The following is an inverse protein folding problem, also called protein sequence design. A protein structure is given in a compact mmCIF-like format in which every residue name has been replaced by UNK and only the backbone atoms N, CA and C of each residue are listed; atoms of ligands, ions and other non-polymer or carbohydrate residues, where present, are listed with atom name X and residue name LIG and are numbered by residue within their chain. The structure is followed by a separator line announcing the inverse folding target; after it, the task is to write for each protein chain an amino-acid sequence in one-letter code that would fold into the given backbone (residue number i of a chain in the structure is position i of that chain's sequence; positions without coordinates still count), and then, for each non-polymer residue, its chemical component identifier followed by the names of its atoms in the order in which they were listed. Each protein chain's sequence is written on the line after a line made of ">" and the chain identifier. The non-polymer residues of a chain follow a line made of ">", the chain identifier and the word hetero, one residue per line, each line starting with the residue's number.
data_IF_255824568924
#
_entry.id   IF_255824568924
#
_cell.length_a   1.000
_cell.length_b   1.000
_cell.length_c   1.000
_cell.angle_alpha   90.00
_cell.angle_beta   90.00
_cell.angle_gamma   90.00
#
_symmetry.space_group_name_H-M   'P 1'
#
loop_
_entity.id
_entity.type
_entity.pdbx_description
1 polymer ?
#
# COMPACT_ATOMS: atom_id res chain seq x y z
N UNK A 1 -5.43 -13.74 -22.66
CA UNK A 1 -4.27 -13.87 -22.88
C UNK A 1 -3.47 -13.56 -21.50
N UNK A 2 -2.93 -14.05 -20.85
CA UNK A 2 -2.12 -13.41 -19.58
C UNK A 2 -1.03 -12.74 -20.17
N UNK A 3 -0.93 -11.37 -19.78
CA UNK A 3 0.69 -10.62 -20.22
C UNK A 3 1.50 -11.13 -19.63
N UNK A 4 2.40 -11.64 -20.21
CA UNK A 4 3.77 -12.58 -19.47
C UNK A 4 4.37 -11.63 -18.86
N UNK A 5 4.26 -10.48 -18.88
CA UNK A 5 5.34 -9.11 -18.54
C UNK A 5 4.61 -8.52 -17.19
N UNK A 6 3.74 -8.87 -16.99
CA UNK A 6 3.17 -9.20 -15.38
C UNK A 6 3.84 -9.20 -14.51
N UNK A 7 4.91 -10.60 -14.74
CA UNK A 7 5.91 -11.58 -13.50
C UNK A 7 6.80 -11.37 -14.18
N UNK A 8 7.50 -10.04 -15.08
CA UNK A 8 8.87 -9.71 -15.21
C UNK A 8 9.46 -8.83 -14.02
N UNK A 9 10.64 -8.81 -13.98
CA UNK A 9 11.04 -7.95 -12.84
C UNK A 9 10.93 -6.51 -12.35
N UNK A 10 10.83 -6.21 -11.31
CA UNK A 10 10.86 -4.50 -11.35
C UNK A 10 12.17 -4.24 -11.44
N UNK A 11 11.98 -2.91 -12.26
CA UNK A 11 13.13 -2.19 -12.19
C UNK A 11 13.92 -1.71 -11.53
N UNK A 12 15.37 -1.80 -11.02
CA UNK A 12 15.95 -1.86 -10.00
C UNK A 12 15.92 -0.30 -8.89
N UNK A 13 16.60 -0.84 -7.78
CA UNK A 13 16.49 0.39 -7.31
C UNK A 13 18.05 0.52 -6.36
N UNK A 14 19.06 1.65 -6.06
CA UNK A 14 20.06 1.41 -5.32
C UNK A 14 19.65 0.62 -4.23
N UNK A 15 21.14 -0.01 -3.64
CA UNK A 15 21.14 -0.91 -2.57
C UNK A 15 21.75 -0.27 -1.65
N UNK A 16 23.10 0.02 -1.87
CA UNK A 16 23.80 0.50 -1.20
C UNK A 16 23.76 2.16 -0.82
N UNK A 17 22.94 2.26 0.28
CA UNK A 17 22.01 3.70 0.96
C UNK A 17 22.20 3.57 2.24
N UNK A 18 21.74 4.68 2.58
CA UNK A 18 22.22 5.34 4.52
C UNK A 18 20.69 4.52 4.90
N UNK A 19 21.06 3.98 6.39
CA UNK A 19 20.21 3.19 6.56
C UNK A 19 18.89 4.26 6.79
N UNK A 20 17.34 3.92 7.04
CA UNK A 20 16.54 4.78 7.76
C UNK A 20 15.98 6.19 6.87
N UNK A 21 16.42 6.02 5.53
CA UNK A 21 15.84 6.56 4.60
C UNK A 21 14.95 6.59 3.58
N UNK A 22 14.44 7.37 3.03
CA UNK A 22 13.49 6.71 1.73
C UNK A 22 13.78 5.96 0.76
N UNK A 23 15.11 6.18 0.59
CA UNK A 23 16.23 5.36 -0.47
C UNK A 23 16.27 3.95 0.64
N UNK A 24 16.56 4.05 1.46
CA UNK A 24 16.44 2.44 1.98
C UNK A 24 15.27 2.02 2.22
N UNK A 25 14.34 2.47 2.45
CA UNK A 25 12.60 1.53 2.34
C UNK A 25 12.76 1.14 1.20
N UNK A 26 12.72 1.94 0.29
CA UNK A 26 12.58 1.18 -1.51
C UNK A 26 13.61 0.03 -1.62
N UNK A 27 14.70 -0.07 -1.21
CA UNK A 27 15.69 -0.99 -1.07
C UNK A 27 15.86 -2.04 -0.43
N UNK A 28 14.65 -1.61 0.59
CA UNK A 28 14.96 -3.37 1.67
C UNK A 28 13.06 -3.88 1.50
N UNK A 29 12.05 -2.91 0.75
CA UNK A 29 10.76 -3.41 0.66
C UNK A 29 10.68 -5.11 -0.44
N UNK A 30 9.62 -5.77 -0.12
CA UNK A 30 9.30 -6.89 -1.29
C UNK A 30 9.33 -6.34 -2.63
N UNK A 31 7.81 -5.16 -2.19
CA UNK A 31 7.49 -4.26 -4.09
C UNK A 31 8.98 -3.90 -4.28
N UNK A 32 10.11 -3.57 -4.46
CA UNK A 32 10.98 -3.09 -5.31
C UNK A 32 12.50 -4.46 -5.25
N UNK A 33 12.39 -5.10 -4.64
CA UNK A 33 13.32 -6.24 -4.40
C UNK A 33 13.09 -6.85 -5.66
N UNK A 34 14.66 -7.44 -6.04
CA UNK A 34 15.18 -8.86 -6.86
C UNK A 34 14.24 -10.18 -6.39
N UNK A 35 14.37 -10.73 -7.47
CA UNK A 35 14.00 -12.12 -7.07
C UNK A 35 14.41 -12.82 -6.13
N UNK A 36 15.73 -12.74 -5.87
CA UNK A 36 16.31 -13.45 -4.92
C UNK A 36 16.18 -13.17 -3.17
N UNK A 37 15.69 -11.30 -3.24
CA UNK A 37 15.14 -11.14 -1.65
C UNK A 37 13.94 -11.27 -1.05
N UNK A 38 13.05 -11.07 -2.46
CA UNK A 38 11.56 -10.62 -2.73
C UNK A 38 10.96 -11.42 -1.70
N UNK A 39 10.74 -13.25 -1.88
CA UNK A 39 9.99 -14.16 -0.78
C UNK A 39 10.72 -14.17 0.48
N UNK A 40 12.08 -13.49 0.75
CA UNK A 40 11.50 -13.58 2.40
C UNK A 40 11.70 -12.30 2.78
N UNK A 41 11.86 -10.92 1.91
CA UNK A 41 11.05 -9.33 2.40
C UNK A 41 9.52 -9.77 2.36
N UNK A 42 8.56 -10.59 1.37
CA UNK A 42 7.48 -10.60 1.14
C UNK A 42 6.82 -11.54 2.71
N UNK A 43 8.11 -12.30 2.67
CA UNK A 43 7.13 -13.85 4.35
C UNK A 43 7.02 -12.22 5.21
N UNK A 44 8.23 -11.46 5.76
CA UNK A 44 7.79 -10.57 6.56
C UNK A 44 6.58 -9.57 6.51
N UNK A 45 6.12 -9.46 5.49
CA UNK A 45 5.01 -8.64 5.48
C UNK A 45 3.90 -9.47 5.69
N UNK A 46 3.93 -10.86 5.02
CA UNK A 46 2.70 -11.49 5.43
C UNK A 46 2.97 -11.93 7.00
N UNK A 47 3.35 -12.02 7.54
CA UNK A 47 3.73 -12.34 9.11
C UNK A 47 2.89 -11.24 9.87
N UNK A 48 3.42 -9.71 9.55
CA UNK A 48 2.26 -9.17 9.78
C UNK A 48 0.82 -9.01 9.45
N UNK A 49 0.78 -9.09 8.45
CA UNK A 49 -0.82 -9.26 8.19
C UNK A 49 -1.51 -10.32 8.36
N UNK A 50 -1.03 -11.58 8.89
CA UNK A 50 -1.50 -12.87 9.19
C UNK A 50 -2.55 -13.02 10.55
N UNK A 51 -2.28 -12.10 11.37
CA UNK A 51 -3.01 -11.59 13.56
C UNK A 51 -4.27 -10.72 12.77
N UNK A 52 -4.00 -9.73 11.65
CA UNK A 52 -4.79 -8.43 11.36
C UNK A 52 -6.01 -9.28 11.33
N UNK A 53 -7.48 -9.19 11.98
CA UNK A 53 -8.50 -9.31 11.80
C UNK A 53 -9.43 -8.39 11.83
N UNK A 54 -10.69 -8.28 11.51
CA UNK A 54 -11.94 -7.25 11.29
C UNK A 54 -11.90 -6.15 11.29
N UNK A 55 -10.99 -6.17 10.03
CA UNK A 55 -10.44 -5.00 9.54
C UNK A 55 -11.92 -3.63 9.14
N UNK A 56 -12.54 -4.61 8.61
CA UNK A 56 -13.82 -3.96 8.35
C UNK A 56 -14.80 -3.29 9.22
N UNK A 57 -14.80 -3.47 10.14
CA UNK A 57 -15.27 -3.24 11.40
C UNK A 57 -14.68 -2.32 11.96
N UNK A 58 -13.24 -2.04 12.31
CA UNK A 58 -12.35 -1.22 12.89
C UNK A 58 -12.63 0.32 12.12
N UNK A 59 -12.26 -0.47 10.65
CA UNK A 59 -12.67 0.96 10.14
C UNK A 59 -13.62 1.47 9.53
N UNK A 60 -15.49 1.04 9.98
CA UNK A 60 -16.24 1.45 9.78
C UNK A 60 -16.52 2.42 10.99
N UNK A 61 -15.77 1.77 12.29
CA UNK A 61 -16.26 2.43 13.69
C UNK A 61 -14.83 3.91 13.77
N UNK A 62 -13.93 3.92 12.78
CA UNK A 62 -12.79 5.12 12.70
C UNK A 62 -13.16 5.77 11.93
N UNK A 63 -13.72 5.56 10.62
CA UNK A 63 -14.22 6.08 9.64
C UNK A 63 -15.32 7.30 10.31
N UNK A 64 -16.34 6.68 10.80
CA UNK A 64 -17.18 7.35 12.09
C UNK A 64 -16.38 8.56 12.88
N UNK A 65 -15.65 8.28 13.27
CA UNK A 65 -14.85 8.83 14.50
C UNK A 65 -14.31 9.92 13.30
N UNK A 66 -13.42 9.79 12.35
CA UNK A 66 -12.98 10.72 11.82
C UNK A 66 -12.97 11.10 10.14
N UNK A 67 -14.51 11.59 10.54
CA UNK A 67 -15.30 12.06 9.13
C UNK A 67 -14.51 12.80 8.02
N UNK A 68 -13.96 13.98 8.62
CA UNK A 68 -13.92 14.81 7.93
C UNK A 68 -11.84 14.43 7.76
N UNK A 69 -11.57 13.18 7.82
CA UNK A 69 -9.73 12.84 7.46
C UNK A 69 -9.95 11.35 7.36
N UNK A 70 -10.96 10.52 6.24
CA UNK A 70 -11.48 9.74 5.90
C UNK A 70 -10.44 8.64 4.96
N UNK A 71 -9.76 9.79 4.43
CA UNK A 71 -8.11 8.83 3.92
C UNK A 71 -7.22 8.79 4.37
N UNK A 72 -6.89 9.00 5.95
CA UNK A 72 -6.68 8.64 6.80
C UNK A 72 -6.44 7.43 7.56
N UNK A 73 -7.77 7.13 7.47
CA UNK A 73 -8.20 5.78 8.06
C UNK A 73 -7.94 4.64 7.55
N UNK A 74 -7.20 4.46 6.55
CA UNK A 74 -6.55 3.17 6.39
C UNK A 74 -5.39 2.98 6.74
N UNK A 75 -4.17 3.89 7.07
CA UNK A 75 -3.34 4.21 7.28
C UNK A 75 -3.38 3.82 8.98
N UNK A 76 -4.57 4.73 9.76
CA UNK A 76 -4.94 4.31 10.92
C UNK A 76 -4.82 3.01 11.58
N UNK A 77 -6.09 2.67 10.94
CA UNK A 77 -6.61 1.58 11.00
C UNK A 77 -5.27 0.08 11.37
N UNK A 78 -4.30 -0.20 9.66
CA UNK A 78 -3.50 -0.76 9.52
C UNK A 78 -2.11 -0.93 10.62
N UNK A 79 -2.34 1.20 11.12
CA UNK A 79 -1.00 1.08 12.38
C UNK A 79 -1.46 0.86 13.51
N UNK A 80 -2.56 0.42 13.66
CA UNK A 80 -3.34 0.31 15.49
C UNK A 80 -3.35 -1.37 15.09
N UNK A 81 -3.27 -2.21 14.53
CA UNK A 81 -3.09 -3.64 14.15
C UNK A 81 -1.55 -4.02 14.03
N UNK A 82 -0.69 -2.82 13.92
CA UNK A 82 0.58 -3.45 13.85
C UNK A 82 1.16 -2.70 15.40
N UNK A 83 0.43 -2.30 16.46
CA UNK A 83 0.78 -1.89 17.57
C UNK A 83 1.29 -0.50 17.59
N UNK A 84 0.87 0.77 16.48
CA UNK A 84 1.96 1.74 16.17
C UNK A 84 1.10 2.59 17.05
N UNK A 85 1.07 4.03 17.26
CA UNK A 85 0.60 5.30 17.31
C UNK A 85 -0.37 5.53 16.12
N UNK A 86 -0.76 6.76 15.93
CA UNK A 86 -1.23 7.17 14.45
C UNK A 86 -0.27 8.01 14.23
N UNK A 87 0.32 6.93 12.65
CA UNK A 87 1.90 7.91 12.11
C UNK A 87 1.25 8.40 10.55
N UNK A 88 -0.02 8.23 10.34
CA UNK A 88 -1.19 8.38 9.29
C UNK A 88 -0.15 9.52 8.60
N UNK A 89 -0.33 10.79 8.96
CA UNK A 89 0.76 11.64 8.63
C UNK A 89 2.24 11.78 7.80
N UNK A 90 3.34 11.00 8.68
CA UNK A 90 4.23 10.85 8.70
C UNK A 90 4.32 9.55 7.71
N UNK A 91 3.19 8.70 6.85
CA UNK A 91 2.95 7.95 5.83
C UNK A 91 3.02 8.76 4.68
N UNK A 92 2.02 9.70 5.17
CA UNK A 92 1.22 10.43 3.70
C UNK A 92 2.57 11.10 3.36
N UNK A 93 3.24 11.72 3.88
CA UNK A 93 4.93 12.31 3.47
C UNK A 93 5.43 11.52 2.82
N UNK A 94 5.89 10.37 3.52
CA UNK A 94 6.91 9.29 2.71
C UNK A 94 5.90 8.65 1.14
N UNK A 95 5.00 8.52 1.58
CA UNK A 95 3.97 7.97 0.11
C UNK A 95 4.64 8.88 -1.10
N UNK A 96 4.25 10.33 -0.50
CA UNK A 96 4.67 11.03 -1.71
C UNK A 96 5.88 11.04 -2.49
N UNK A 97 6.75 10.66 -1.65
CA UNK A 97 7.69 10.40 -1.99
C UNK A 97 8.42 8.81 -2.78
N UNK A 98 7.58 7.95 -2.15
CA UNK A 98 7.86 6.61 -2.08
C UNK A 98 8.29 5.73 -3.33
N UNK A 99 7.64 6.51 -4.74
CA UNK A 99 8.09 5.65 -5.97
C UNK A 99 9.49 6.20 -6.37
N UNK A 100 10.37 5.07 -6.94
CA UNK A 100 11.23 5.61 -7.69
C UNK A 100 11.59 6.46 -8.28
N UNK A 101 10.90 7.37 -9.12
CA UNK A 101 10.31 8.25 -10.47
C UNK A 101 10.06 9.83 -9.40
N UNK A 102 9.81 9.98 -8.26
CA UNK A 102 9.29 10.55 -7.52
C UNK A 102 10.50 11.37 -6.58
N UNK A 103 10.99 12.74 -7.08
CA UNK A 103 11.49 13.56 -5.53
C UNK A 103 11.41 13.03 -3.97
N UNK A 104 12.89 13.13 -3.51
CA UNK A 104 12.49 13.09 -2.03
C UNK A 104 13.01 14.23 -1.71
N UNK A 105 12.21 14.60 -0.57
CA UNK A 105 12.51 16.21 0.26
C UNK A 105 12.69 15.90 1.88
N UNK A 106 12.99 17.29 2.02
CA UNK A 106 13.11 17.35 3.45
C UNK A 106 11.95 16.27 4.56
N UNK A 107 11.04 16.74 4.30
CA UNK A 107 9.61 16.49 5.16
C UNK A 107 9.95 13.96 5.10
N UNK A 108 10.06 14.13 4.05
CA UNK A 108 9.96 12.76 4.04
C UNK A 108 11.00 12.26 4.69
N UNK A 109 11.80 12.67 4.54
CA UNK A 109 13.62 12.13 5.40
C UNK A 109 13.01 12.06 7.12
N UNK A 110 12.40 13.02 7.25
CA UNK A 110 12.17 13.78 8.64
C UNK A 110 11.12 12.81 8.92
N UNK A 111 10.20 12.56 8.55
CA UNK A 111 9.11 11.52 8.47
C UNK A 111 9.54 10.02 8.52
N UNK A 112 10.18 9.25 7.60
CA UNK A 112 10.56 8.36 7.72
C UNK A 112 11.76 8.07 9.13
N UNK A 113 12.50 9.06 9.84
CA UNK A 113 13.30 8.75 11.36
C UNK A 113 12.28 8.74 11.87
N UNK A 114 11.36 9.32 12.10
CA UNK A 114 9.87 9.52 12.93
C UNK A 114 9.41 7.88 13.64
N UNK A 115 9.34 7.51 11.82
CA UNK A 115 8.55 6.34 11.47
C UNK A 115 9.15 5.07 12.00
N UNK A 116 11.06 5.04 11.99
CA UNK A 116 12.04 4.47 12.48
C UNK A 116 11.75 3.97 13.67
N UNK A 117 11.70 5.45 14.84
CA UNK A 117 11.85 5.32 15.88
C UNK A 117 10.41 4.57 16.86
N UNK A 118 9.81 4.93 15.77
CA UNK A 118 8.32 4.47 16.30
C UNK A 118 7.89 3.02 16.39
N UNK A 119 8.79 2.47 15.18
CA UNK A 119 8.94 1.10 14.88
C UNK A 119 9.73 -0.11 16.06
N UNK A 120 10.44 0.78 16.52
CA UNK A 120 11.77 0.72 17.82
C UNK A 120 12.88 1.41 17.55
N UNK A 121 13.27 1.64 16.58
CA UNK A 121 14.52 2.00 16.59
C UNK A 121 15.48 1.75 15.59
N UNK A 122 15.48 0.35 15.07
CA UNK A 122 16.23 -0.16 14.24
C UNK A 122 15.95 -0.12 12.83
N UNK A 123 16.58 0.70 12.14
CA UNK A 123 16.38 0.10 10.32
C UNK A 123 16.50 -0.78 9.99
N UNK A 124 15.94 -2.05 10.19
CA UNK A 124 15.95 -3.59 9.82
C UNK A 124 14.51 -3.97 8.89
N UNK A 125 14.57 -5.01 7.77
CA UNK A 125 13.72 -5.34 7.03
C UNK A 125 12.46 -5.08 7.94
N UNK A 126 12.44 -5.89 8.87
CA UNK A 126 10.95 -5.78 9.31
C UNK A 126 10.66 -4.69 9.38
N UNK A 127 10.96 -3.61 10.23
CA UNK A 127 11.15 -2.05 10.09
C UNK A 127 10.52 -1.68 8.69
N UNK A 128 10.97 -2.19 7.54
CA UNK A 128 11.28 -1.76 6.60
C UNK A 128 9.72 -2.60 5.88
N UNK A 129 8.71 -3.44 6.05
CA UNK A 129 8.04 -4.21 5.85
C UNK A 129 7.27 -3.61 6.47
N UNK A 130 6.88 -3.35 7.71
CA UNK A 130 5.71 -2.42 8.44
C UNK A 130 5.73 -0.98 8.07
N UNK A 131 6.59 -0.44 7.42
CA UNK A 131 6.32 1.09 7.06
C UNK A 131 5.69 1.04 5.53
N UNK A 132 6.44 -0.01 4.66
CA UNK A 132 6.44 -0.55 3.36
C UNK A 132 4.89 -0.43 3.27
N UNK A 133 4.00 -1.53 4.30
CA UNK A 133 2.51 -2.04 4.26
C UNK A 133 1.57 -0.35 4.66
N UNK A 134 1.77 0.17 4.79
CA UNK A 134 1.15 1.16 5.82
C UNK A 134 1.61 2.32 4.19
N UNK A 135 2.61 2.28 3.86
CA UNK A 135 2.80 3.33 2.14
C UNK A 135 1.91 2.83 1.43
N UNK A 136 2.08 1.41 0.62
CA UNK A 136 1.41 1.03 -0.17
C UNK A 136 -0.07 1.03 0.29
N UNK A 137 -0.51 0.82 1.46
CA UNK A 137 -1.73 0.98 1.67
C UNK A 137 -2.52 2.62 1.41
N UNK A 138 -1.53 3.51 1.82
CA UNK A 138 -2.44 5.15 1.69
C UNK A 138 -2.77 5.55 0.57
N UNK A 139 -1.67 5.23 -0.65
CA UNK A 139 -2.62 6.42 -1.99
C UNK A 139 -3.41 5.09 -2.72
N UNK A 140 -2.90 3.77 -2.48
CA UNK A 140 -4.00 3.17 -3.50
C UNK A 140 -5.31 2.90 -2.64
N UNK A 141 -5.62 2.92 -1.16
CA UNK A 141 -6.79 2.36 -1.25
C UNK A 141 -7.62 3.85 -0.59
N UNK A 142 -6.87 5.21 -0.43
CA UNK A 142 -7.65 6.26 -0.87
C UNK A 142 -8.34 6.66 -1.87
N UNK A 143 -7.10 6.72 -3.31
CA UNK A 143 -7.93 6.53 -4.68
C UNK A 143 -9.06 5.61 -4.82
N UNK A 144 -8.94 4.08 -4.36
CA UNK A 144 -9.86 3.34 -4.36
C UNK A 144 -11.15 4.09 -3.99
N UNK A 145 -11.17 4.40 -2.77
CA UNK A 145 -12.23 5.11 -1.76
C UNK A 145 -12.69 6.38 -3.04
N UNK A 146 -11.99 7.50 -3.13
CA UNK A 146 -12.66 8.55 -4.19
C UNK A 146 -13.44 7.78 -5.30
N UNK A 147 -12.70 6.86 -5.90
CA UNK A 147 -13.26 6.65 -6.82
C UNK A 147 -14.74 5.64 -6.74
N UNK A 148 -14.96 5.33 -5.46
CA UNK A 148 -15.73 4.43 -5.38
C UNK A 148 -17.07 5.76 -5.21
N UNK A 149 -16.40 6.09 -4.01
CA UNK A 149 -17.51 7.36 -3.77
C UNK A 149 -18.38 8.14 -5.29
N UNK A 150 -17.18 8.19 -5.79
CA UNK A 150 -17.82 8.97 -7.45
C UNK A 150 -18.40 7.82 -8.21
N UNK A 151 -18.93 6.60 -8.05
CA UNK A 151 -19.03 5.69 -8.89
C UNK A 151 -20.40 4.88 -8.64
N UNK A 152 -20.41 5.63 -7.07
CA UNK A 152 -21.56 4.48 -5.95
C UNK A 152 -22.97 5.12 -6.96
N UNK A 153 -23.85 4.04 -7.34
CA UNK A 153 -25.54 4.06 -7.48
C UNK A 153 -26.09 3.83 -5.97
N UNK A 154 -27.28 4.59 -6.45
CA UNK A 154 -28.52 4.57 -5.61
C UNK A 154 -28.60 3.00 -5.47
N UNK A 155 -28.91 2.30 -4.53
CA UNK A 155 -29.58 0.90 -3.74
C UNK A 155 -28.35 -0.52 -4.06
N UNK A 156 -27.34 -0.10 -4.56
CA UNK A 156 -25.99 -0.94 -4.88
C UNK A 156 -25.53 -0.99 -3.79
N UNK A 157 -25.04 -2.31 -3.47
CA UNK A 157 -24.15 -2.49 -1.81
C UNK A 157 -22.69 -2.80 -2.47
N UNK A 158 -21.73 -2.40 -1.07
CA UNK A 158 -20.48 -2.19 -1.11
C UNK A 158 -19.59 -3.13 -1.70
N UNK A 159 -20.11 -4.46 -1.50
CA UNK A 159 -18.85 -5.50 -2.21
C UNK A 159 -19.17 -4.66 -4.06
N UNK A 160 -20.68 -5.11 -4.32
CA UNK A 160 -20.50 -5.04 -5.59
C UNK A 160 -19.95 -3.71 -5.88
N UNK A 161 -19.93 -2.84 -5.43
CA UNK A 161 -19.07 -1.23 -5.65
C UNK A 161 -17.84 -1.50 -6.30
N UNK A 162 -17.23 -2.37 -5.07
CA UNK A 162 -16.02 -2.05 -5.07
C UNK A 162 -15.37 -3.18 -5.95
N UNK A 163 -15.79 -4.70 -6.07
CA UNK A 163 -15.80 -5.37 -7.07
C UNK A 163 -15.30 -4.77 -8.63
N UNK A 164 -16.90 -3.85 -8.81
CA UNK A 164 -16.86 -3.05 -10.45
C UNK A 164 -16.15 -2.08 -10.46
N UNK A 165 -15.44 -1.42 -9.08
CA UNK A 165 -14.92 -0.62 -9.19
C UNK A 165 -13.36 -0.88 -10.21
N UNK A 166 -13.38 -2.04 -8.83
CA UNK A 166 -11.71 -2.74 -8.82
C UNK A 166 -11.59 -3.02 -10.43
N UNK A 167 -12.55 -3.48 -11.18
CA UNK A 167 -12.79 -4.00 -12.60
C UNK A 167 -12.29 -3.23 -13.41
N UNK A 168 -13.43 -1.85 -13.13
CA UNK A 168 -13.84 -0.73 -14.56
C UNK A 168 -12.47 0.09 -14.37
N UNK A 169 -12.24 0.51 -13.13
CA UNK A 169 -11.16 1.40 -13.21
C UNK A 169 -10.58 1.31 -11.67
N UNK A 170 -9.76 0.74 -11.63
CA UNK A 170 -8.89 0.23 -10.43
C UNK A 170 -7.80 1.48 -9.86
N UNK A 171 -7.21 2.01 -8.39
CA UNK A 171 -6.73 2.73 -7.76
C UNK A 171 -5.23 2.58 -8.83
N UNK A 172 -4.81 1.43 -9.56
CA UNK A 172 -3.33 0.86 -9.84
C UNK A 172 -3.48 0.51 -11.63
N UNK A 173 -3.43 0.83 -12.18
CA UNK A 173 -3.99 0.65 -13.68
C UNK A 173 -2.64 0.15 -14.22
N UNK A 174 -1.17 0.66 -13.76
CA UNK A 174 0.21 0.39 -14.70
C UNK A 174 0.86 0.12 -13.51
N UNK A 175 1.85 -0.92 -13.89
CA UNK A 175 3.08 -0.99 -13.21
C UNK A 175 4.41 -1.21 -13.58
N UNK A 176 5.21 -0.82 -13.50
CA UNK A 176 6.19 -0.65 -14.12
C UNK A 176 7.86 -2.05 -14.30
N UNK A 177 8.37 -2.55 -15.31
CA UNK A 177 8.86 -3.50 -15.22
C UNK A 177 10.22 -3.41 -15.83
N UNK A 178 11.28 -4.46 -15.34
CA UNK A 178 12.35 -4.51 -16.25
C UNK A 178 12.68 -5.07 -17.12
N UNK A 179 12.69 -5.56 -18.16
CA UNK A 179 12.90 -6.37 -19.35
C UNK A 179 14.39 -5.74 -20.32
N UNK A 180 14.90 -6.34 -20.52
CA UNK A 180 16.02 -6.05 -22.02
C UNK A 180 17.32 -4.48 -21.23
N UNK A 181 16.99 -4.37 -20.04
CA UNK A 181 17.70 -3.40 -19.82
C UNK A 181 17.08 -1.84 -19.72
N UNK A 182 15.78 -2.15 -19.68
CA UNK A 182 14.78 -1.12 -19.79
C UNK A 182 13.34 -0.93 -19.30
N UNK A 183 12.70 0.00 -18.42
CA UNK A 183 11.64 0.19 -18.12
C UNK A 183 10.30 -0.02 -18.83
N UNK A 184 9.70 -0.45 -18.73
CA UNK A 184 8.31 -0.76 -19.27
C UNK A 184 7.13 -0.84 -18.75
N UNK A 185 6.22 0.25 -19.30
CA UNK A 185 5.53 0.16 -18.48
C UNK A 185 4.11 -1.49 -18.61
N UNK A 186 3.21 -1.66 -17.90
CA UNK A 186 2.12 -2.55 -17.72
C UNK A 186 1.12 -2.56 -17.31
N UNK A 187 0.22 -2.81 -18.29
CA UNK A 187 -1.28 -2.59 -18.28
C UNK A 187 -1.48 -3.88 -16.97
N UNK A 188 -2.26 -3.40 -15.53
CA UNK A 188 -2.98 -4.02 -14.89
C UNK A 188 -4.29 -4.29 -15.00
N UNK A 189 -4.53 -4.08 -16.06
CA UNK A 189 -5.98 -4.45 -16.57
C UNK A 189 -6.78 -5.97 -16.31
N UNK A 190 -7.63 -6.01 -15.78
CA UNK A 190 -8.18 -7.47 -15.15
C UNK A 190 -7.37 -8.03 -14.14
N UNK A 191 -5.85 -7.17 -13.45
CA UNK A 191 -5.43 -7.54 -12.25
C UNK A 191 -5.36 -6.82 -11.46
N UNK A 192 -6.01 -5.96 -10.63
CA UNK A 192 -5.83 -4.57 -10.12
C UNK A 192 -5.02 -4.33 -8.74
N UNK A 193 -4.76 -5.78 -8.50
CA UNK A 193 -3.89 -6.15 -7.32
C UNK A 193 -2.29 -6.74 -8.07
N UNK A 194 -2.12 -7.10 -8.85
CA UNK A 194 -1.41 -7.82 -9.76
C UNK A 194 -1.40 -9.48 -9.83
N UNK A 195 -0.24 -10.13 -10.40
CA UNK A 195 -0.24 -11.70 -10.61
C UNK A 195 1.04 -12.12 -9.78
N UNK A 196 1.10 -13.37 -9.65
CA UNK A 196 1.74 -14.52 -9.31
C UNK A 196 2.61 -13.73 -8.52
N UNK A 197 3.84 -13.82 -8.49
CA UNK A 197 4.88 -13.92 -6.81
C UNK A 197 4.74 -12.29 -6.49
N UNK A 198 4.43 -11.44 -7.28
CA UNK A 198 4.05 -10.27 -6.95
C UNK A 198 3.04 -9.64 -6.67
N UNK A 199 1.96 -10.25 -6.60
CA UNK A 199 0.78 -10.18 -6.07
C UNK A 199 0.56 -9.20 -4.93
N UNK A 200 -0.51 -8.46 -4.63
CA UNK A 200 -0.46 -7.88 -3.71
C UNK A 200 -0.70 -8.54 -2.20
N UNK A 201 0.09 -8.78 -1.16
CA UNK A 201 -0.44 -9.38 -0.63
C UNK A 201 -1.31 -8.77 0.77
N UNK A 202 -1.71 -7.37 0.36
CA UNK A 202 -2.40 -6.47 1.39
C UNK A 202 -3.80 -7.10 0.89
N UNK A 203 -4.39 -7.44 -0.48
CA UNK A 203 -5.43 -7.64 -1.09
C UNK A 203 -6.42 -7.69 -0.33
N UNK A 204 -6.68 -8.89 0.33
CA UNK A 204 -7.92 -9.22 1.50
C UNK A 204 -7.87 -8.17 2.29
N UNK A 205 -7.06 -7.22 3.40
CA UNK A 205 -7.15 -6.06 4.24
C UNK A 205 -7.20 -4.99 3.69
N UNK A 206 -7.03 -4.58 2.38
CA UNK A 206 -7.39 -3.34 1.71
C UNK A 206 -8.77 -3.32 1.50
N UNK A 207 -9.53 -4.54 1.19
CA UNK A 207 -11.06 -4.35 0.71
C UNK A 207 -11.71 -4.45 1.88
N UNK A 208 -11.45 -5.30 3.02
CA UNK A 208 -12.19 -4.71 4.14
C UNK A 208 -11.85 -3.77 4.92
N UNK A 209 -10.97 -2.87 4.75
CA UNK A 209 -10.54 -1.66 5.34
C UNK A 209 -11.25 -0.76 4.34
N UNK A 210 -11.21 -1.09 3.03
CA UNK A 210 -12.73 0.38 2.25
C UNK A 210 -14.10 -0.15 2.14
N UNK A 211 -14.35 -0.93 2.38
CA UNK A 211 -15.48 -1.85 2.37
C UNK A 211 -15.89 -1.12 3.98
N UNK A 212 -15.36 -1.41 4.90
CA UNK A 212 -15.99 -0.20 6.16
C UNK A 212 -15.88 0.97 6.14
N UNK A 213 -14.98 1.65 5.44
CA UNK A 213 -14.65 3.55 5.74
C UNK A 213 -16.57 3.36 4.57
N UNK A 214 -16.58 2.42 3.64
CA UNK A 214 -17.62 3.22 2.47
C UNK A 214 -18.66 2.77 3.42
N UNK A 215 -18.74 1.73 4.10
CA UNK A 215 -20.18 1.55 4.83
C UNK A 215 -20.77 2.85 5.83
N UNK A 216 -19.29 3.09 6.46
CA UNK A 216 -19.90 4.41 7.45
C UNK A 216 -19.86 5.51 6.74
N UNK A 217 -19.90 5.96 5.21
CA UNK A 217 -19.70 6.85 4.75
C UNK A 217 -21.33 6.91 3.72
N UNK A 218 -21.59 5.63 3.00
CA UNK A 218 -22.87 5.65 2.23
C UNK A 218 -24.20 4.94 3.33
N UNK A 219 -23.69 5.00 4.26
CA UNK A 219 -25.01 4.68 5.52
C UNK A 219 -25.39 5.51 6.02
#
# INVERSE_FOLDING_TARGET
>A
MENPLIEAPVPPVPQDVEPGGVRWLRANVARFSRPEDHARRRALVLTELAPMGSLRDKAFALAKAMRDEVERVPVAVLGAELGLPDVSRDIAAVSAAYHPHTEINADAEEAMRRLVEVCGGDADERTAARIGLLVQACDATAKLLGKALGAHRPGEDVESLLDRVLREDPPVRITRRWVGGEVVEVDLSGHPFGAGPKQCPGEASARQVAAGILDALLC
#
